data_IF_651585820368
#
_entry.id   IF_651585820368
#
_cell.length_a   1.000
_cell.length_b   1.000
_cell.length_c   1.000
_cell.angle_alpha   90.00
_cell.angle_beta   90.00
_cell.angle_gamma   90.00
#
_symmetry.space_group_name_H-M   'P 1'
#
loop_
_entity.id
_entity.type
_entity.pdbx_description
1 polymer ?
#
# COMPACT_ATOMS: atom_id res chain seq x y z
N UNK A 1 -10.53 23.63 -1.78
CA UNK A 1 -9.55 24.23 -1.06
C UNK A 1 -8.80 23.03 0.21
N UNK A 2 -9.55 21.63 0.21
CA UNK A 2 -8.88 20.33 0.77
C UNK A 2 -7.71 19.82 0.60
N UNK A 3 -7.21 19.77 -0.15
CA UNK A 3 -6.49 18.80 -1.28
C UNK A 3 -4.89 19.14 -1.34
N UNK A 4 -4.49 20.45 -0.53
CA UNK A 4 -2.97 20.74 -0.57
C UNK A 4 -2.67 19.86 0.95
N UNK A 5 -3.46 20.34 1.82
CA UNK A 5 -3.55 19.83 3.65
C UNK A 5 -3.73 18.33 3.69
N UNK A 6 -4.41 17.89 2.57
CA UNK A 6 -4.74 16.17 2.85
C UNK A 6 -3.16 15.27 1.99
N UNK A 7 -2.87 15.77 1.51
CA UNK A 7 -1.11 15.48 0.73
C UNK A 7 -0.53 15.52 1.37
N UNK A 8 -0.24 17.09 2.36
CA UNK A 8 0.81 16.82 2.89
C UNK A 8 0.64 15.73 4.56
N UNK A 9 -0.33 16.16 4.73
CA UNK A 9 -1.06 14.93 5.87
C UNK A 9 -0.72 13.66 5.39
N UNK A 10 -1.13 13.02 4.10
CA UNK A 10 -0.59 11.93 3.44
C UNK A 10 0.42 11.71 4.11
N UNK A 11 1.11 11.97 2.96
CA UNK A 11 3.10 11.78 2.61
C UNK A 11 3.77 12.29 4.19
N UNK A 12 3.25 12.97 5.10
CA UNK A 12 4.24 13.10 6.25
C UNK A 12 3.45 12.76 7.27
N UNK A 13 2.63 12.18 7.60
CA UNK A 13 1.87 11.51 8.80
C UNK A 13 1.37 9.93 8.28
N UNK A 14 2.25 9.44 7.12
CA UNK A 14 2.11 7.67 7.08
C UNK A 14 2.56 7.00 7.44
N UNK A 15 4.38 7.22 8.20
CA UNK A 15 4.41 6.46 8.93
C UNK A 15 4.49 6.46 10.63
N UNK A 16 3.62 7.71 10.95
CA UNK A 16 3.90 8.07 11.95
C UNK A 16 2.16 7.61 12.73
N UNK A 17 1.14 8.09 11.79
CA UNK A 17 -0.38 8.17 12.02
C UNK A 17 -1.33 6.64 12.21
N UNK A 18 -0.61 5.77 11.31
CA UNK A 18 -0.98 4.16 11.15
C UNK A 18 0.13 3.33 11.42
N UNK A 19 0.63 2.96 12.72
CA UNK A 19 1.61 1.72 12.83
C UNK A 19 1.24 0.72 11.61
N UNK A 20 2.60 0.05 11.52
CA UNK A 20 2.39 -1.33 10.91
C UNK A 20 2.40 -2.26 11.72
N UNK A 21 1.07 -2.98 11.68
CA UNK A 21 0.83 -4.18 12.03
C UNK A 21 1.33 -5.26 10.60
N UNK A 22 1.93 -6.48 11.22
CA UNK A 22 2.30 -7.30 10.71
C UNK A 22 1.86 -8.18 10.60
N UNK A 23 1.23 -9.53 10.13
CA UNK A 23 0.75 -10.91 10.61
C UNK A 23 1.49 -11.72 9.74
N UNK A 24 1.33 -12.93 10.59
CA UNK A 24 1.91 -13.92 9.24
C UNK A 24 1.51 -14.19 8.01
N UNK A 25 1.98 -15.38 7.37
CA UNK A 25 1.23 -16.01 5.95
C UNK A 25 -0.47 -15.95 6.03
N UNK A 26 -0.63 -15.49 5.01
CA UNK A 26 -2.28 -14.90 5.05
C UNK A 26 -2.60 -15.15 3.50
N UNK A 27 -3.93 -15.73 3.38
CA UNK A 27 -4.17 -15.29 1.54
C UNK A 27 -4.84 -14.01 1.82
N UNK A 28 -4.88 -13.44 0.57
CA UNK A 28 -5.50 -11.67 0.73
C UNK A 28 -5.33 -11.26 -0.75
N UNK A 29 -5.80 -10.09 -0.55
CA UNK A 29 -5.60 -8.80 -1.74
C UNK A 29 -4.16 -8.36 -1.63
N UNK A 30 -3.60 -7.79 -3.07
CA UNK A 30 -2.78 -8.06 -2.64
C UNK A 30 -2.16 -6.23 -2.51
N UNK A 31 -1.10 -5.77 -1.87
CA UNK A 31 -0.67 -4.37 -1.35
C UNK A 31 0.43 -3.71 -1.36
N UNK A 32 1.01 -2.84 -1.19
CA UNK A 32 2.66 -2.28 -1.46
C UNK A 32 2.82 -2.73 -2.89
N UNK A 33 4.02 -2.97 -2.83
CA UNK A 33 4.73 -3.84 -4.53
C UNK A 33 4.42 -5.10 -4.52
N UNK A 34 3.39 -5.63 -3.55
CA UNK A 34 2.12 -6.63 -4.37
C UNK A 34 1.60 -6.64 -5.48
N UNK A 35 0.58 -5.34 -5.47
CA UNK A 35 -0.31 -4.84 -6.91
C UNK A 35 0.76 -5.01 -7.81
N UNK A 36 0.12 -5.15 -8.85
CA UNK A 36 0.62 -5.26 -10.47
C UNK A 36 1.13 -3.93 -10.91
N UNK A 37 2.06 -3.58 -11.20
CA UNK A 37 3.16 -2.77 -11.94
C UNK A 37 3.69 -2.23 -10.85
N UNK A 38 3.32 -1.80 -9.48
CA UNK A 38 3.81 -1.35 -8.51
C UNK A 38 5.21 -1.71 -8.18
N UNK A 39 5.94 -3.30 -8.27
CA UNK A 39 7.01 -3.94 -8.25
C UNK A 39 8.04 -3.04 -9.12
N UNK A 40 7.96 -2.76 -10.06
CA UNK A 40 8.59 -2.14 -10.86
C UNK A 40 8.86 -1.04 -11.00
N UNK A 41 7.63 0.16 -10.75
CA UNK A 41 7.86 1.81 -10.16
C UNK A 41 8.62 1.57 -8.66
N UNK A 42 8.85 0.80 -8.03
CA UNK A 42 8.98 0.76 -6.63
C UNK A 42 10.79 0.15 -6.80
N UNK A 43 10.73 -0.51 -8.06
CA UNK A 43 12.23 -1.00 -7.86
C UNK A 43 12.77 -2.55 -6.85
N UNK A 44 11.29 -2.57 -6.75
CA UNK A 44 11.62 -4.17 -5.29
C UNK A 44 11.71 -5.53 -6.16
N UNK A 45 12.98 -6.09 -5.36
CA UNK A 45 13.32 -7.16 -6.00
C UNK A 45 12.76 -8.27 -6.73
N UNK A 46 12.54 -8.94 -7.51
CA UNK A 46 11.71 -10.15 -8.01
C UNK A 46 11.54 -11.04 -6.95
N UNK A 47 12.01 -11.41 -6.27
CA UNK A 47 12.67 -12.60 -5.29
C UNK A 47 11.51 -11.47 -3.38
N UNK A 48 11.23 -10.72 -3.46
CA UNK A 48 10.29 -10.15 -2.70
C UNK A 48 9.20 -10.79 -2.45
N UNK A 49 8.65 -11.12 -1.21
CA UNK A 49 7.67 -11.45 -1.08
C UNK A 49 6.34 -11.06 -1.43
N UNK A 50 5.22 -11.50 -1.94
CA UNK A 50 3.79 -10.39 -2.23
C UNK A 50 2.46 -10.03 -0.64
N UNK A 51 3.33 -8.91 -0.32
CA UNK A 51 2.59 -8.60 0.72
C UNK A 51 1.28 -8.90 0.19
N UNK A 52 0.07 -8.86 1.40
CA UNK A 52 -1.36 -9.06 1.22
C UNK A 52 -2.21 -8.20 2.64
N UNK A 53 -3.16 -7.90 2.17
CA UNK A 53 -4.87 -7.95 3.22
C UNK A 53 -4.54 -8.95 3.27
N UNK A 54 -5.47 -9.21 4.24
CA UNK A 54 -5.89 -10.80 4.85
C UNK A 54 -7.08 -10.63 4.37
N UNK A 55 -7.75 -11.50 3.47
CA UNK A 55 -9.16 -11.44 2.48
C UNK A 55 -9.51 -12.52 1.95
N UNK A 56 -10.38 -12.98 3.10
CA UNK A 56 -10.90 -14.47 2.25
C UNK A 56 -11.52 -14.75 0.48
N UNK A 57 -12.01 -13.76 0.24
CA UNK A 57 -11.80 -13.76 -1.34
C UNK A 57 -10.68 -13.59 -2.24
N UNK A 58 -9.67 -12.87 -1.24
CA UNK A 58 -8.23 -12.90 -1.93
C UNK A 58 -7.68 -14.01 -2.69
N UNK A 59 -7.09 -13.81 -3.75
CA UNK A 59 -5.81 -14.89 -4.18
C UNK A 59 -4.56 -14.91 -4.03
N UNK A 60 -4.10 -14.22 -3.27
CA UNK A 60 -2.43 -14.18 -3.48
C UNK A 60 -2.21 -14.40 -2.38
N UNK A 61 -0.78 -15.18 -1.94
CA UNK A 61 -0.52 -15.48 -0.79
C UNK A 61 0.82 -14.82 -0.10
N UNK A 62 1.12 -14.64 0.62
CA UNK A 62 2.45 -13.84 1.40
C UNK A 62 2.31 -13.26 3.00
N UNK A 63 2.86 -12.21 3.23
CA UNK A 63 3.35 -11.51 4.78
C UNK A 63 1.92 -11.15 4.66
N UNK A 64 1.18 -11.17 5.70
CA UNK A 64 0.38 -10.02 5.97
C UNK A 64 0.80 -8.59 6.19
N UNK A 65 -0.38 -7.78 6.07
CA UNK A 65 -0.18 -6.68 6.37
C UNK A 65 -1.47 -5.62 6.32
N UNK A 66 -1.10 -5.34 7.84
CA UNK A 66 -3.15 -4.98 8.36
C UNK A 66 -3.36 -3.98 7.36
N UNK A 67 -4.75 -4.06 7.26
CA UNK A 67 -4.76 -2.85 6.28
C UNK A 67 -5.64 -1.30 7.43
N UNK A 68 -5.62 -0.57 6.83
CA UNK A 68 -5.87 0.90 7.66
C UNK A 68 -6.92 0.74 8.24
N UNK A 69 -7.99 0.05 7.48
CA UNK A 69 -9.27 -0.42 8.00
C UNK A 69 -9.56 -1.57 7.32
N UNK A 70 -10.69 -2.40 8.50
CA UNK A 70 -11.04 -3.36 7.90
C UNK A 70 -12.06 -3.86 6.07
N UNK A 71 -12.56 -2.56 6.26
CA UNK A 71 -13.09 -2.80 4.53
C UNK A 71 -11.96 -2.35 3.50
N UNK A 72 -10.84 -2.19 3.59
CA UNK A 72 -9.92 -1.66 2.70
C UNK A 72 -9.88 -2.45 1.69
N UNK A 73 -10.05 -3.77 2.19
CA UNK A 73 -9.78 -5.06 0.93
C UNK A 73 -11.01 -5.20 -0.30
N UNK A 74 -12.19 -4.95 0.82
CA UNK A 74 -13.42 -4.52 -0.40
C UNK A 74 -13.53 -3.18 -0.97
N UNK A 75 -13.05 -2.14 -0.17
CA UNK A 75 -13.18 -1.00 -0.90
C UNK A 75 -12.20 -0.99 -2.55
N UNK A 76 -10.74 -1.66 -2.43
CA UNK A 76 -10.17 -1.99 -3.46
C UNK A 76 -10.21 -2.82 -4.32
N UNK A 77 -11.69 -3.92 -4.10
CA UNK A 77 -11.62 -4.81 -5.07
C UNK A 77 -12.91 -3.69 -6.18
N UNK A 78 -13.26 -2.95 -5.66
CA UNK A 78 -14.48 -2.14 -5.93
C UNK A 78 -13.85 -0.78 -7.13
N UNK A 79 -12.80 -0.17 -6.69
CA UNK A 79 -11.98 1.12 -7.55
C UNK A 79 -10.12 0.81 -7.53
N UNK A 80 -9.80 0.45 -8.92
CA UNK A 80 -8.60 0.25 -9.04
C UNK A 80 -7.31 1.54 -8.54
N UNK A 81 -8.51 3.35 -8.98
CA UNK A 81 -7.67 3.83 -8.69
C UNK A 81 -7.17 4.11 -7.35
N UNK A 82 -8.00 3.60 -6.15
CA UNK A 82 -8.04 3.89 -4.81
C UNK A 82 -7.44 2.28 -4.17
N UNK A 83 -7.75 1.58 -4.75
CA UNK A 83 -6.24 0.14 -4.97
C UNK A 83 -4.89 0.43 -4.98
N UNK A 84 -4.23 1.15 -6.19
CA UNK A 84 -3.06 1.69 -5.93
C UNK A 84 -2.58 2.87 -5.47
N UNK A 85 -3.68 3.63 -4.99
CA UNK A 85 -3.48 4.72 -3.77
C UNK A 85 -3.08 4.24 -2.28
N UNK A 86 -4.16 3.21 -2.14
CA UNK A 86 -3.47 2.87 -0.70
C UNK A 86 -2.58 1.54 -0.31
N UNK A 87 -2.36 1.12 -1.69
CA UNK A 87 -1.00 0.15 -1.96
C UNK A 87 0.43 0.76 -2.35
N UNK A 88 0.07 1.92 -2.89
CA UNK A 88 1.32 3.17 -2.14
C UNK A 88 1.60 3.33 -1.21
N UNK A 89 0.42 4.20 -0.30
CA UNK A 89 0.21 4.47 1.06
C UNK A 89 0.79 3.48 1.75
N UNK A 90 0.96 2.20 1.24
CA UNK A 90 1.45 0.45 2.39
C UNK A 90 2.62 0.98 1.75
N UNK A 91 3.43 1.10 0.95
CA UNK A 91 4.56 1.07 0.31
C UNK A 91 5.20 2.03 0.87
N UNK A 92 4.52 3.43 1.58
CA UNK A 92 5.50 4.23 2.16
C UNK A 92 5.50 4.26 3.69
N UNK A 93 4.62 3.08 4.30
CA UNK A 93 4.77 3.18 5.61
C UNK A 93 5.72 1.50 5.84
N UNK A 94 5.43 0.73 4.91
CA UNK A 94 6.21 -0.83 4.96
C UNK A 94 7.42 -1.02 3.91
N UNK A 95 8.09 -0.07 3.63
CA UNK A 95 8.88 -0.32 2.74
C UNK A 95 10.11 -0.01 3.44
N UNK A 96 10.95 -0.25 2.57
CA UNK A 96 12.42 0.30 2.52
C UNK A 96 12.40 1.85 2.34
N UNK A 97 14.18 2.62 2.76
CA UNK A 97 13.92 3.39 2.27
C UNK A 97 14.00 4.19 0.88
N UNK A 98 14.61 3.27 0.11
CA UNK A 98 14.50 3.91 -1.61
C UNK A 98 12.97 3.36 -1.93
N UNK A 99 11.91 2.50 -1.74
CA UNK A 99 10.97 2.29 -2.13
C UNK A 99 9.82 3.23 -1.45
N UNK A 100 10.07 3.83 0.21
CA UNK A 100 9.69 4.92 0.73
C UNK A 100 9.48 5.93 -0.42
N UNK A 101 10.74 6.36 -0.46
CA UNK A 101 11.16 7.32 -1.37
C UNK A 101 10.36 7.70 -2.84
N UNK A 102 10.35 6.27 -3.66
CA UNK A 102 9.73 6.56 -5.02
C UNK A 102 8.30 6.03 -4.47
N UNK A 103 7.67 5.68 -3.38
CA UNK A 103 6.25 5.55 -3.16
C UNK A 103 5.84 6.53 -2.39
N UNK A 104 6.42 7.50 -1.97
CA UNK A 104 6.07 9.31 -1.95
C UNK A 104 6.13 9.80 -3.40
N UNK A 105 6.77 9.68 -4.03
CA UNK A 105 6.73 10.68 -5.74
C UNK A 105 5.71 10.29 -6.26
N UNK A 106 5.13 8.97 -6.40
CA UNK A 106 3.79 8.31 -6.94
C UNK A 106 2.49 8.72 -6.34
N UNK A 107 2.71 8.97 -4.98
CA UNK A 107 1.65 9.08 -4.53
C UNK A 107 1.04 10.77 -4.65
N UNK A 108 2.62 11.84 -4.62
CA UNK A 108 2.36 13.09 -5.30
C UNK A 108 1.87 13.20 -6.19
N UNK A 109 2.18 12.48 -7.54
CA UNK A 109 1.56 12.12 -8.61
C UNK A 109 0.03 12.15 -8.75
N UNK A 110 -0.61 11.10 -7.94
CA UNK A 110 -1.72 11.05 -8.42
C UNK A 110 -3.03 11.29 -6.95
N UNK A 111 -2.40 11.93 -5.96
CA UNK A 111 -3.22 12.42 -5.38
C UNK A 111 -3.95 14.10 -5.70
N UNK A 112 -5.04 14.27 -5.92
CA UNK A 112 -5.88 14.63 -6.38
C UNK A 112 -5.22 16.55 -5.39
#
# INVERSE_FOLDING_TARGET
>A
MVAPAVREAVLSGAPWMFPIVRGGPARGVPTAWGVPGLRELLQVGADADVPVWPHASGMAHGPALIPLYPLVPKAAEADSALLELLALFDALRAGRARERALAREQLLERLP
#
